data_IF_449892598921
#
_entry.id   IF_449892598921
#
_cell.length_a   1.000
_cell.length_b   1.000
_cell.length_c   1.000
_cell.angle_alpha   90.00
_cell.angle_beta   90.00
_cell.angle_gamma   90.00
#
_symmetry.space_group_name_H-M   'P 1'
#
loop_
_entity.id
_entity.type
_entity.pdbx_description
1 polymer ?
#
# COMPACT_ATOMS: atom_id res chain seq x y z
N UNK A 1 23.89 11.47 -18.74
CA UNK A 1 24.66 10.14 -19.04
C UNK A 1 23.12 9.19 -19.38
N UNK A 2 23.47 8.54 -20.31
CA UNK A 2 22.41 7.75 -20.59
C UNK A 2 22.68 5.88 -19.92
N UNK A 3 21.96 5.47 -19.09
CA UNK A 3 21.39 3.92 -18.59
C UNK A 3 20.70 3.15 -19.12
N UNK A 4 20.84 2.15 -19.58
CA UNK A 4 19.74 0.97 -19.38
C UNK A 4 18.98 0.54 -17.95
N UNK A 5 17.60 0.37 -18.45
CA UNK A 5 16.90 -0.70 -17.45
C UNK A 5 17.05 -1.97 -17.28
N UNK A 6 17.61 -2.70 -16.32
CA UNK A 6 17.94 -4.01 -16.04
C UNK A 6 17.12 -4.94 -14.86
N UNK A 7 16.91 -5.83 -14.81
CA UNK A 7 16.51 -7.28 -13.66
C UNK A 7 14.69 -6.73 -13.68
N UNK A 8 14.32 -6.04 -13.97
CA UNK A 8 12.96 -5.77 -14.05
C UNK A 8 11.82 -6.95 -14.26
N UNK A 9 12.48 -8.02 -14.66
CA UNK A 9 11.85 -9.53 -14.57
C UNK A 9 12.70 -11.14 -14.10
N UNK A 10 13.93 -10.44 -13.95
CA UNK A 10 15.35 -11.90 -13.24
C UNK A 10 14.91 -12.29 -12.20
N UNK A 11 13.66 -12.09 -11.68
CA UNK A 11 13.09 -12.98 -10.17
C UNK A 11 12.70 -11.97 -9.09
N UNK A 12 13.43 -10.80 -8.90
CA UNK A 12 12.21 -9.73 -8.62
C UNK A 12 10.85 -9.54 -8.22
N UNK A 13 10.15 -9.81 -7.01
CA UNK A 13 8.83 -10.00 -6.52
C UNK A 13 8.64 -9.01 -5.41
N UNK A 14 7.14 -9.43 -4.50
CA UNK A 14 6.95 -8.86 -3.34
C UNK A 14 7.97 -8.73 -2.09
N UNK A 15 8.76 -9.62 -2.23
CA UNK A 15 9.89 -10.00 -1.04
C UNK A 15 10.80 -9.50 -1.45
N UNK A 16 11.10 -8.86 -2.68
CA UNK A 16 11.97 -7.87 -2.77
C UNK A 16 11.75 -6.13 -2.43
N UNK A 17 11.02 -5.78 -1.94
CA UNK A 17 10.33 -4.65 -1.28
C UNK A 17 10.74 -4.66 -0.35
N UNK A 18 11.90 -3.50 -0.06
CA UNK A 18 12.45 -3.20 1.31
C UNK A 18 11.42 -2.51 2.12
N UNK A 19 11.54 -2.74 3.42
CA UNK A 19 10.57 -2.70 4.36
C UNK A 19 9.23 -3.19 4.12
N UNK A 20 8.87 -3.87 3.17
CA UNK A 20 7.41 -4.35 2.70
C UNK A 20 6.78 -4.98 1.77
N UNK A 21 7.28 -6.02 1.87
CA UNK A 21 6.99 -7.48 1.56
C UNK A 21 6.12 -8.37 2.09
N UNK A 22 5.45 -8.14 3.28
CA UNK A 22 4.31 -8.35 3.33
C UNK A 22 3.26 -9.42 2.26
N UNK A 23 2.86 -10.54 2.06
CA UNK A 23 1.72 -11.14 2.01
C UNK A 23 0.74 -12.18 2.29
N UNK A 24 -0.18 -11.11 2.84
CA UNK A 24 -1.34 -11.87 3.87
C UNK A 24 -2.49 -12.96 3.22
N UNK A 25 -3.39 -13.48 3.52
CA UNK A 25 -4.43 -13.90 3.44
C UNK A 25 -5.29 -12.87 2.90
N UNK A 26 -5.75 -12.42 1.86
CA UNK A 26 -6.79 -11.31 1.71
C UNK A 26 -7.66 -11.39 0.90
N UNK A 27 -8.87 -11.09 2.03
CA UNK A 27 -10.30 -11.59 1.52
C UNK A 27 -11.06 -10.75 1.60
N UNK A 28 -11.92 -10.28 0.80
CA UNK A 28 -13.14 -9.25 0.71
C UNK A 28 -14.35 -9.94 0.64
N UNK A 29 -15.47 -9.15 1.60
CA UNK A 29 -16.61 -9.76 1.53
C UNK A 29 -17.74 -9.00 0.14
N UNK A 30 -18.08 -9.81 -0.34
CA UNK A 30 -19.24 -9.53 -1.89
C UNK A 30 -20.12 -8.91 -1.93
N UNK A 31 -20.61 -8.56 -0.99
CA UNK A 31 -22.40 -8.30 -0.44
C UNK A 31 -21.76 -6.54 0.41
N UNK A 32 -20.71 -6.55 1.64
CA UNK A 32 -20.45 -5.31 2.38
C UNK A 32 -19.18 -4.42 2.27
N UNK A 33 -18.31 -5.25 1.09
CA UNK A 33 -16.99 -4.78 1.11
C UNK A 33 -16.14 -5.02 2.03
N UNK A 34 -16.13 -5.22 3.26
CA UNK A 34 -15.47 -5.92 4.43
C UNK A 34 -14.23 -6.02 3.82
N UNK A 35 -13.23 -5.97 4.46
CA UNK A 35 -12.14 -6.20 3.97
C UNK A 35 -10.74 -6.86 5.04
N UNK A 36 -10.60 -8.16 4.77
CA UNK A 36 -10.01 -9.08 5.79
C UNK A 36 -8.46 -9.15 5.59
N UNK A 37 -7.44 -9.39 6.63
CA UNK A 37 -6.02 -9.85 6.25
C UNK A 37 -5.45 -10.81 7.35
N UNK A 38 -5.63 -12.16 7.11
CA UNK A 38 -5.46 -12.67 8.34
C UNK A 38 -6.57 -13.41 9.23
N UNK A 39 -7.87 -13.23 8.53
CA UNK A 39 -9.26 -13.14 9.46
C UNK A 39 -9.37 -11.72 9.90
N UNK A 40 -8.21 -11.03 10.45
CA UNK A 40 -8.78 -9.65 10.94
C UNK A 40 -9.33 -8.26 10.26
N UNK A 41 -10.44 -7.62 10.50
CA UNK A 41 -10.67 -6.66 9.75
C UNK A 41 -9.92 -5.29 9.39
N UNK A 42 -9.96 -4.86 8.27
CA UNK A 42 -8.95 -3.71 7.75
C UNK A 42 -9.45 -2.36 7.77
N UNK A 43 -9.97 -2.11 9.01
CA UNK A 43 -10.45 -0.43 8.81
C UNK A 43 -10.23 0.40 9.23
N UNK A 44 -10.20 1.30 9.39
CA UNK A 44 -9.45 2.86 10.03
C UNK A 44 -10.94 4.17 9.84
N UNK A 45 -10.65 4.84 11.01
CA UNK A 45 -11.73 6.29 11.24
C UNK A 45 -11.18 7.04 10.09
N UNK A 46 -11.79 7.72 9.26
CA UNK A 46 -11.65 8.93 8.39
C UNK A 46 -10.75 9.76 9.52
N UNK A 47 -9.68 10.64 8.76
CA UNK A 47 -8.85 11.71 9.46
C UNK A 47 -9.71 12.85 8.94
N UNK A 48 -9.88 14.01 9.98
CA UNK A 48 -10.49 15.79 9.94
C UNK A 48 -9.78 16.45 9.85
N UNK A 49 -8.14 16.16 10.10
CA UNK A 49 -6.85 16.96 9.65
C UNK A 49 -5.76 16.56 8.91
N UNK A 50 -5.05 16.73 8.41
CA UNK A 50 -3.65 16.09 8.14
C UNK A 50 -3.03 17.34 8.39
N UNK A 51 -1.54 16.75 8.77
CA UNK A 51 0.01 17.17 8.72
C UNK A 51 0.32 17.43 7.22
N UNK A 52 1.09 18.47 6.78
CA UNK A 52 1.59 18.84 5.19
C UNK A 52 0.47 19.14 4.63
N UNK A 53 -0.35 19.71 5.01
CA UNK A 53 -1.76 20.25 3.88
C UNK A 53 -1.75 21.72 4.11
N UNK A 54 -2.77 22.41 4.57
CA UNK A 54 -3.29 24.00 4.65
C UNK A 54 -2.46 24.86 5.15
N UNK A 55 -1.06 24.33 6.31
CA UNK A 55 0.29 24.98 6.83
C UNK A 55 0.73 25.36 5.46
N UNK A 56 1.05 24.63 4.68
CA UNK A 56 2.35 24.52 3.54
C UNK A 56 1.65 25.19 1.97
N UNK A 57 0.75 24.90 2.07
CA UNK A 57 0.46 25.71 0.82
C UNK A 57 -0.50 26.95 1.10
N UNK A 58 -0.55 27.82 -0.28
CA UNK A 58 -1.01 28.97 -0.29
C UNK A 58 -2.55 29.42 -0.59
N UNK A 59 -2.57 27.98 -1.23
CA UNK A 59 -3.92 27.90 -1.55
C UNK A 59 -4.20 26.31 -1.72
#
# INVERSE_FOLDING_TARGET
QFVAVENTRGGIGKHSMVLNDATPHVEVDPETYEVRADGELLTCEPATVLPMAQRYFLF
#
